data_IF_640161599722
#
_entry.id   IF_640161599722
#
_cell.length_a   1.000
_cell.length_b   1.000
_cell.length_c   1.000
_cell.angle_alpha   90.00
_cell.angle_beta   90.00
_cell.angle_gamma   90.00
#
_symmetry.space_group_name_H-M   'P 1'
#
loop_
_entity.id
_entity.type
_entity.pdbx_description
1 polymer ?
#
# COMPACT_ATOMS: atom_id res chain seq x y z
N UNK A 1 -24.33 -0.73 -11.23
CA UNK A 1 -24.68 -1.71 -12.43
C UNK A 1 -25.19 -2.90 -12.27
N UNK A 2 -26.22 -3.55 -12.27
CA UNK A 2 -27.06 -4.44 -11.60
C UNK A 2 -25.65 -6.10 -11.58
N UNK A 3 -25.36 -6.74 -10.75
CA UNK A 3 -24.51 -7.71 -10.33
C UNK A 3 -26.25 -8.37 -10.00
N UNK A 4 -26.35 -9.26 -11.27
CA UNK A 4 -27.28 -10.15 -11.48
C UNK A 4 -27.45 -11.26 -10.33
N UNK A 5 -28.08 -11.63 -9.64
CA UNK A 5 -28.12 -12.75 -8.53
C UNK A 5 -28.03 -14.32 -9.64
N UNK A 6 -26.97 -14.59 -9.47
CA UNK A 6 -27.01 -16.26 -9.89
C UNK A 6 -25.51 -16.47 -10.73
N UNK A 7 -24.80 -15.48 -11.03
CA UNK A 7 -23.02 -15.42 -11.36
C UNK A 7 -22.05 -16.46 -10.51
N UNK A 8 -21.24 -16.92 -10.05
CA UNK A 8 -20.27 -17.41 -9.50
C UNK A 8 -19.31 -16.50 -9.13
N UNK A 9 -18.86 -15.81 -8.14
CA UNK A 9 -17.64 -15.39 -7.92
C UNK A 9 -16.37 -15.67 -8.62
N UNK A 10 -16.15 -15.17 -9.96
CA UNK A 10 -14.66 -15.47 -10.12
C UNK A 10 -13.17 -15.10 -9.75
N UNK A 11 -12.17 -15.81 -9.65
CA UNK A 11 -11.26 -15.44 -8.94
C UNK A 11 -10.54 -13.61 -10.20
N UNK A 12 -10.59 -13.74 -11.26
CA UNK A 12 -10.84 -12.76 -11.99
C UNK A 12 -12.01 -11.30 -11.29
N UNK A 13 -12.96 -11.88 -11.35
CA UNK A 13 -14.02 -10.69 -10.62
C UNK A 13 -13.35 -10.45 -9.39
N UNK A 14 -12.70 -10.70 -8.39
CA UNK A 14 -12.29 -10.96 -7.19
C UNK A 14 -11.24 -10.01 -7.35
N UNK A 15 -10.33 -10.39 -7.96
CA UNK A 15 -9.31 -9.20 -8.48
C UNK A 15 -9.26 -7.87 -9.21
N UNK A 16 -10.23 -8.21 -9.87
CA UNK A 16 -10.67 -6.85 -10.84
C UNK A 16 -10.92 -5.86 -9.25
N UNK A 17 -11.77 -6.37 -8.36
CA UNK A 17 -12.73 -5.71 -7.09
C UNK A 17 -11.66 -5.32 -6.30
N UNK A 18 -10.47 -6.18 -6.57
CA UNK A 18 -9.48 -5.87 -5.19
C UNK A 18 -8.72 -4.66 -5.45
N UNK A 19 -8.21 -4.67 -6.92
CA UNK A 19 -7.59 -3.34 -7.70
C UNK A 19 -8.20 -2.23 -7.43
N UNK A 20 -9.61 -2.27 -7.82
CA UNK A 20 -10.73 -1.18 -7.48
C UNK A 20 -10.93 -0.75 -6.34
N UNK A 21 -10.52 -1.51 -5.30
CA UNK A 21 -10.90 -1.11 -3.80
C UNK A 21 -8.94 -0.12 -3.38
N UNK A 22 -8.37 -0.28 -4.03
CA UNK A 22 -6.73 0.18 -4.10
C UNK A 22 -6.49 1.14 -4.21
N UNK A 23 -6.94 2.22 -3.02
CA UNK A 23 -6.53 3.55 -3.19
C UNK A 23 -5.43 4.05 -3.99
N UNK A 24 -4.15 3.68 -3.46
CA UNK A 24 -2.92 4.39 -4.55
C UNK A 24 -2.78 3.91 -5.83
N UNK A 25 -3.34 2.41 -6.47
CA UNK A 25 -3.86 2.08 -7.50
C UNK A 25 -4.77 3.00 -8.14
N UNK A 26 -5.72 3.55 -7.79
CA UNK A 26 -6.97 4.24 -8.24
C UNK A 26 -6.47 5.27 -8.67
N UNK A 27 -5.77 5.68 -7.95
CA UNK A 27 -4.92 7.37 -8.03
C UNK A 27 -3.71 6.96 -9.53
N UNK A 28 -2.99 5.87 -9.33
CA UNK A 28 -2.22 5.87 -10.87
C UNK A 28 -2.67 5.76 -11.69
N UNK A 29 -4.22 5.14 -11.76
CA UNK A 29 -5.63 5.15 -12.77
C UNK A 29 -5.95 6.33 -13.34
N UNK A 30 -6.27 7.22 -12.28
CA UNK A 30 -6.75 8.33 -12.77
C UNK A 30 -5.62 9.03 -13.23
N UNK A 31 -4.30 9.17 -12.86
CA UNK A 31 -3.11 10.45 -13.60
C UNK A 31 -3.05 9.56 -14.69
N UNK A 32 -2.98 8.31 -15.22
CA UNK A 32 -3.00 8.00 -16.43
C UNK A 32 -1.77 7.34 -16.57
N UNK A 33 -0.91 7.10 -15.21
CA UNK A 33 0.43 6.69 -15.33
C UNK A 33 1.08 5.63 -16.28
N UNK A 34 0.30 4.85 -17.46
CA UNK A 34 0.38 3.62 -17.99
C UNK A 34 -0.34 4.90 -19.64
N UNK A 35 0.07 6.01 -19.43
CA UNK A 35 -0.59 7.10 -20.63
C UNK A 35 -1.74 6.22 -21.40
N UNK A 36 -1.99 5.95 -22.54
CA UNK A 36 -3.53 6.32 -23.26
C UNK A 36 -3.40 4.72 -23.42
N UNK A 37 -2.93 3.55 -23.06
CA UNK A 37 -3.40 2.56 -22.85
C UNK A 37 -3.55 1.85 -21.37
N UNK A 38 -3.48 2.91 -20.41
CA UNK A 38 -3.41 2.33 -18.90
C UNK A 38 -4.91 1.49 -18.57
N UNK A 39 -5.99 1.97 -19.29
CA UNK A 39 -7.33 0.71 -19.23
C UNK A 39 -6.40 -0.61 -19.97
N UNK A 40 -5.91 -0.82 -21.03
CA UNK A 40 -5.13 -1.80 -21.72
C UNK A 40 -4.73 -2.52 -20.54
N UNK A 41 -3.75 -1.92 -20.01
CA UNK A 41 -2.79 -2.50 -18.72
C UNK A 41 -3.30 -3.00 -17.93
N UNK A 42 -4.33 -2.28 -16.87
CA UNK A 42 -5.06 -2.19 -15.83
C UNK A 42 -5.69 -3.64 -16.68
N UNK A 43 -6.56 -3.99 -17.61
CA UNK A 43 -7.32 -5.40 -17.98
C UNK A 43 -6.05 -6.48 -17.57
N UNK A 44 -5.18 -6.25 -18.48
CA UNK A 44 -4.12 -6.94 -18.75
C UNK A 44 -3.42 -7.48 -17.52
N UNK A 45 -2.77 -6.48 -16.49
CA UNK A 45 -2.97 -7.04 -15.13
C UNK A 45 -4.03 -7.82 -14.57
N UNK A 46 -5.29 -7.76 -14.21
CA UNK A 46 -5.82 -8.33 -13.80
C UNK A 46 -6.06 -9.61 -14.27
N UNK A 47 -5.82 -10.19 -15.68
CA UNK A 47 -6.18 -11.27 -16.46
C UNK A 47 -4.14 -11.88 -15.80
N UNK A 48 -3.04 -11.76 -15.95
CA UNK A 48 -1.98 -11.99 -15.49
C UNK A 48 -1.65 -12.35 -14.10
N UNK A 49 -2.46 -11.73 -13.25
CA UNK A 49 -2.42 -11.57 -11.77
C UNK A 49 -3.34 -13.31 -11.59
N UNK A 50 -4.54 -13.08 -11.76
CA UNK A 50 -5.14 -14.03 -11.74
C UNK A 50 -4.69 -15.44 -12.19
N UNK A 51 -4.06 -15.35 -13.39
CA UNK A 51 -3.35 -16.24 -14.09
C UNK A 51 -2.44 -17.08 -12.96
N UNK A 52 -1.23 -15.86 -12.69
CA UNK A 52 -0.06 -15.95 -11.97
C UNK A 52 -0.61 -16.95 -10.49
N UNK A 53 -1.68 -16.14 -9.54
CA UNK A 53 -2.09 -17.20 -8.64
C UNK A 53 -2.81 -18.45 -9.07
N UNK A 54 -3.44 -18.85 -9.98
CA UNK A 54 -3.96 -19.95 -10.80
C UNK A 54 -2.61 -21.47 -10.68
N UNK A 55 -1.88 -20.43 -11.75
CA UNK A 55 -0.53 -21.22 -11.49
C UNK A 55 0.33 -21.66 -11.08
N UNK A 56 0.30 -20.68 -9.75
CA UNK A 56 1.29 -21.28 -8.69
C UNK A 56 0.66 -21.62 -7.36
N UNK A 57 0.50 -22.78 -7.51
CA UNK A 57 0.53 -23.52 -5.80
C UNK A 57 1.16 -22.87 -4.97
N UNK A 58 0.93 -22.77 -3.55
CA UNK A 58 1.30 -21.93 -2.46
C UNK A 58 2.05 -20.99 -2.81
N UNK A 59 2.02 -19.98 -3.35
CA UNK A 59 2.49 -18.71 -3.50
C UNK A 59 2.08 -17.69 -2.17
N UNK A 60 3.61 -17.18 -1.90
CA UNK A 60 3.30 -16.61 -0.60
C UNK A 60 3.23 -14.70 -0.63
N UNK A 61 2.64 -14.75 -0.06
CA UNK A 61 2.65 -12.64 0.21
C UNK A 61 3.40 -12.00 -0.45
N UNK A 62 4.79 -12.25 0.12
CA UNK A 62 6.15 -11.63 -0.05
C UNK A 62 6.91 -11.62 -1.64
N UNK A 63 6.33 -12.92 -2.21
CA UNK A 63 6.67 -13.24 -3.35
C UNK A 63 5.57 -12.92 -4.36
N UNK A 64 3.86 -12.18 -3.83
CA UNK A 64 2.96 -12.15 -4.52
C UNK A 64 3.23 -10.16 -4.90
N UNK A 65 3.69 -9.91 -3.75
CA UNK A 65 3.77 -8.38 -3.04
C UNK A 65 5.13 -7.58 -4.45
N UNK A 66 5.82 -8.33 -4.34
CA UNK A 66 7.84 -8.53 -4.90
C UNK A 66 7.10 -8.04 -6.58
N UNK A 67 6.66 -9.33 -6.85
CA UNK A 67 6.15 -9.40 -8.68
C UNK A 67 5.22 -8.03 -8.88
N UNK A 68 4.31 -7.79 -8.38
CA UNK A 68 3.09 -6.90 -8.36
C UNK A 68 4.10 -5.91 -8.82
N UNK A 69 4.85 -5.22 -7.66
CA UNK A 69 5.50 -3.86 -7.48
C UNK A 69 6.29 -4.06 -8.92
N UNK A 70 7.32 -4.30 -9.29
CA UNK A 70 7.62 -5.24 -10.19
C UNK A 70 7.17 -4.66 -11.43
N UNK A 71 5.90 -4.71 -11.45
CA UNK A 71 5.15 -4.27 -13.08
C UNK A 71 4.45 -3.09 -12.52
N UNK A 72 4.12 -2.42 -11.11
CA UNK A 72 3.50 -0.92 -11.15
C UNK A 72 5.28 -0.41 -11.64
N UNK A 73 6.45 -0.58 -11.36
CA UNK A 73 7.47 0.00 -11.46
C UNK A 73 7.18 0.29 -13.33
N UNK A 74 7.31 -1.49 -13.92
CA UNK A 74 7.29 -1.40 -14.96
C UNK A 74 6.28 -0.91 -16.47
N UNK A 75 5.17 -0.96 -15.87
CA UNK A 75 4.10 -0.86 -16.84
C UNK A 75 3.35 0.63 -16.72
N UNK A 76 3.42 0.70 -14.35
CA UNK A 76 2.92 2.26 -14.56
C UNK A 76 3.39 2.94 -13.95
N UNK A 77 5.01 2.96 -14.30
CA UNK A 77 5.62 3.71 -13.89
C UNK A 77 5.19 4.46 -12.11
N UNK A 78 4.76 3.46 -11.76
CA UNK A 78 4.59 3.52 -9.88
C UNK A 78 5.03 2.93 -9.09
N UNK A 79 5.75 3.70 -7.70
CA UNK A 79 6.71 2.79 -6.95
C UNK A 79 4.91 3.16 -5.56
N UNK A 80 4.70 2.17 -4.93
CA UNK A 80 3.74 1.76 -3.95
C UNK A 80 4.71 1.80 -2.15
N UNK A 81 5.36 3.07 -1.89
CA UNK A 81 5.64 2.82 -0.51
C UNK A 81 5.12 2.68 0.56
N UNK A 82 3.72 2.69 0.74
CA UNK A 82 2.95 2.55 1.74
C UNK A 82 2.54 1.16 1.97
N UNK A 83 3.44 0.02 1.63
CA UNK A 83 3.42 -1.43 2.22
C UNK A 83 1.92 -1.95 1.89
N UNK A 84 1.11 -0.72 0.63
CA UNK A 84 0.12 -1.30 0.52
C UNK A 84 -0.04 -2.71 -0.20
N UNK A 85 0.97 -2.76 -0.95
CA UNK A 85 1.39 -3.81 -1.95
C UNK A 85 1.01 -5.05 -1.65
N UNK A 86 1.94 -5.17 -0.22
CA UNK A 86 1.61 -6.08 0.51
C UNK A 86 0.61 -6.76 1.40
N UNK A 87 -0.17 -5.64 1.72
CA UNK A 87 -1.48 -5.77 2.09
C UNK A 87 -2.66 -6.33 0.81
N UNK A 88 -2.56 -5.80 -0.16
CA UNK A 88 -3.51 -6.14 -1.07
C UNK A 88 -3.12 -7.64 -1.70
N UNK A 89 -2.00 -8.33 -1.64
CA UNK A 89 -1.56 -9.53 -2.29
C UNK A 89 -2.17 -10.43 -1.27
N UNK A 90 -2.05 -10.04 0.07
CA UNK A 90 -2.71 -11.51 1.48
C UNK A 90 -3.99 -11.29 0.90
N UNK A 91 -4.53 -10.17 0.42
CA UNK A 91 -5.73 -10.42 0.16
C UNK A 91 -6.81 -11.14 -0.75
N UNK A 92 -5.93 -11.02 -2.19
CA UNK A 92 -5.55 -11.65 -3.39
C UNK A 92 -5.57 -13.10 -3.08
N UNK A 93 -4.61 -13.68 -1.98
CA UNK A 93 -3.98 -15.18 -1.76
C UNK A 93 -5.54 -15.29 -1.14
N UNK A 94 -5.68 -15.13 0.28
CA UNK A 94 -7.00 -15.53 0.86
C UNK A 94 -8.30 -15.71 0.06
N UNK A 95 -8.33 -14.36 -1.03
CA UNK A 95 -9.70 -15.22 -1.88
C UNK A 95 -9.57 -16.34 -2.79
N UNK A 96 -8.51 -16.11 -3.18
CA UNK A 96 -8.06 -17.57 -4.29
C UNK A 96 -8.10 -19.02 -3.37
N UNK A 97 -7.80 -18.59 -1.60
CA UNK A 97 -7.52 -20.18 -1.06
C UNK A 97 -9.42 -20.22 -1.32
N UNK A 98 -9.76 -19.06 -0.80
CA UNK A 98 -11.61 -19.41 -0.28
C UNK A 98 -12.59 -19.92 -1.39
N UNK A 99 -11.95 -19.47 -2.90
CA UNK A 99 -12.43 -20.10 -3.90
C UNK A 99 -11.78 -21.30 -4.01
N UNK A 100 -10.95 -21.95 -3.86
CA UNK A 100 -10.27 -23.08 -4.02
C UNK A 100 -11.02 -24.49 -3.29
N UNK A 101 -11.50 -23.49 -1.40
CA UNK A 101 -12.11 -24.38 -0.63
C UNK A 101 -13.30 -24.34 -0.90
N UNK A 102 -14.34 -23.70 -1.72
CA UNK A 102 -15.69 -23.63 -2.03
C UNK A 102 -16.52 -22.62 -0.79
N UNK A 103 -15.62 -22.01 -0.22
CA UNK A 103 -16.58 -21.25 0.96
C UNK A 103 -16.76 -19.89 0.59
N UNK A 104 -18.14 -19.90 0.20
CA UNK A 104 -18.78 -18.79 -0.67
C UNK A 104 -19.27 -17.50 0.25
N UNK A 105 -19.61 -17.81 1.82
CA UNK A 105 -19.93 -17.53 3.06
C UNK A 105 -19.10 -16.27 2.96
N UNK A 106 -17.25 -16.71 3.29
CA UNK A 106 -16.10 -15.70 3.85
C UNK A 106 -15.79 -15.21 2.60
N UNK A 107 -15.91 -15.85 1.44
CA UNK A 107 -15.33 -15.04 -0.04
C UNK A 107 -16.63 -14.30 0.11
N UNK A 108 -18.09 -14.08 0.25
CA UNK A 108 -19.00 -12.93 0.30
C UNK A 108 -18.25 -11.85 1.32
N UNK A 109 -18.16 -12.35 2.39
CA UNK A 109 -17.46 -11.54 3.62
C UNK A 109 -16.27 -10.35 3.18
N UNK A 110 -15.77 -11.19 2.37
CA UNK A 110 -14.52 -10.77 2.17
C UNK A 110 -14.84 -9.44 0.75
N UNK A 111 -15.70 -9.75 0.17
CA UNK A 111 -16.47 -9.36 -1.18
C UNK A 111 -17.03 -7.84 -0.79
N UNK A 112 -17.98 -7.52 0.52
CA UNK A 112 -18.26 -6.66 0.90
C UNK A 112 -17.61 -5.73 1.60
N UNK A 113 -16.15 -6.74 2.58
CA UNK A 113 -15.37 -5.50 2.92
C UNK A 113 -15.01 -5.00 2.00
N UNK A 114 -14.03 -5.15 0.69
CA UNK A 114 -13.86 -4.80 -0.33
C UNK A 114 -14.84 -3.48 -0.93
N UNK A 115 -14.51 -2.42 0.05
CA UNK A 115 -15.70 -1.11 -0.65
C UNK A 115 -15.09 -0.71 -1.98
N UNK A 116 -16.14 -0.06 -2.88
CA UNK A 116 -15.38 -0.02 -4.06
C UNK A 116 -14.96 1.47 -4.16
N UNK A 117 -14.85 2.06 -2.75
CA UNK A 117 -14.74 3.80 -2.27
C UNK A 117 -13.74 4.01 -1.27
N UNK A 118 -12.98 3.62 -1.40
CA UNK A 118 -11.88 4.57 -0.15
C UNK A 118 -11.76 4.08 0.88
N UNK A 119 -12.57 2.83 1.24
CA UNK A 119 -12.42 1.89 2.46
C UNK A 119 -11.22 1.23 3.18
N UNK A 120 -10.65 1.96 3.81
CA UNK A 120 -9.19 0.81 4.29
C UNK A 120 -9.44 0.20 5.11
N UNK A 121 -8.57 -1.59 3.98
CA UNK A 121 -9.33 -2.74 4.43
C UNK A 121 -8.83 -2.77 5.98
N UNK A 122 -9.26 -2.71 6.86
CA UNK A 122 -9.41 -2.88 8.17
C UNK A 122 -9.05 -4.70 8.54
N UNK A 123 -7.34 -4.59 8.77
CA UNK A 123 -6.94 -5.78 8.78
C UNK A 123 -7.48 -6.48 10.04
N UNK A 124 -8.30 -7.43 9.44
CA UNK A 124 -9.52 -8.23 10.40
C UNK A 124 -8.55 -9.29 10.69
N UNK A 125 -7.20 -9.29 12.32
CA UNK A 125 -7.36 -9.80 12.72
C UNK A 125 -7.21 -11.87 12.49
N UNK A 126 -5.87 -12.29 12.36
CA UNK A 126 -5.77 -13.59 12.86
C UNK A 126 -4.80 -13.21 13.72
N UNK A 127 -4.68 -13.72 14.93
CA UNK A 127 -4.07 -14.79 15.85
C UNK A 127 -4.51 -14.83 17.09
N UNK A 128 -5.04 -16.06 17.24
CA UNK A 128 -4.81 -16.90 18.46
C UNK A 128 -4.39 -15.96 20.00
N UNK A 129 -5.58 -16.22 20.86
CA UNK A 129 -5.24 -15.75 22.33
C UNK A 129 -4.05 -16.31 23.11
N UNK A 130 -3.96 -14.58 23.68
CA UNK A 130 -3.07 -14.89 25.06
C UNK A 130 -3.09 -13.65 25.20
N UNK A 131 -3.15 -13.60 26.69
CA UNK A 131 -3.94 -12.31 27.37
C UNK A 131 -2.37 -11.50 28.12
N UNK A 132 -2.74 -9.93 27.79
CA UNK A 132 -2.72 -9.13 29.00
C UNK A 132 -1.11 -8.06 29.35
N UNK A 133 -1.31 -6.94 28.85
CA UNK A 133 -1.50 -6.20 29.67
C UNK A 133 -1.03 -4.83 29.37
N UNK A 134 -2.11 -3.77 29.48
CA UNK A 134 -1.74 -2.21 29.88
C UNK A 134 -0.22 -1.79 30.61
N UNK A 135 0.34 -1.01 30.12
CA UNK A 135 0.92 0.34 31.19
C UNK A 135 1.46 1.19 30.01
N UNK A 136 0.67 2.26 30.75
CA UNK A 136 0.69 3.83 30.26
C UNK A 136 2.17 4.10 31.02
N UNK A 137 2.62 5.55 30.26
CA UNK A 137 3.40 6.58 31.40
C UNK A 137 4.82 6.09 30.89
N UNK A 138 5.75 7.03 31.17
CA UNK A 138 6.07 8.67 31.12
C UNK A 138 7.42 8.95 31.09
N UNK A 139 7.80 10.36 30.78
CA UNK A 139 8.85 10.68 31.30
C UNK A 139 10.80 11.04 30.95
N UNK A 140 10.94 11.66 30.32
CA UNK A 140 11.76 12.47 30.67
C UNK A 140 13.25 12.43 30.84
N UNK A 141 14.06 13.40 30.22
CA UNK A 141 15.51 13.68 30.49
C UNK A 141 16.56 13.92 29.44
N UNK A 142 16.74 15.19 29.20
CA UNK A 142 17.83 16.27 29.54
C UNK A 142 19.17 15.80 29.44
N UNK A 143 19.70 16.35 28.30
CA UNK A 143 21.30 17.54 28.92
C UNK A 143 22.28 16.39 29.06
N UNK A 144 23.54 16.81 28.14
CA UNK A 144 24.72 17.63 28.50
C UNK A 144 26.02 17.25 27.46
N UNK A 145 26.52 18.39 27.17
CA UNK A 145 27.46 18.83 26.68
C UNK A 145 28.95 18.05 26.78
N UNK A 146 29.69 18.18 25.44
CA UNK A 146 31.74 18.80 25.78
C UNK A 146 32.44 17.27 25.97
N UNK A 147 33.82 17.31 25.28
CA UNK A 147 34.46 18.64 24.65
C UNK A 147 35.34 18.18 23.82
N UNK A 148 36.02 19.28 22.94
CA UNK A 148 36.81 19.36 21.81
C UNK A 148 38.34 18.28 22.14
N UNK A 149 39.01 18.36 20.71
CA UNK A 149 40.40 18.59 20.80
C UNK A 149 40.85 18.20 19.04
N UNK A 150 40.72 19.63 17.93
CA UNK A 150 42.08 19.99 17.84
C UNK A 150 42.88 19.10 16.73
N UNK A 151 42.68 19.53 15.62
CA UNK A 151 43.99 19.41 14.41
C UNK A 151 43.66 20.43 13.21
N UNK A 152 44.77 21.18 13.41
CA UNK A 152 44.36 22.51 12.28
C UNK A 152 45.62 22.15 10.99
N UNK A 153 45.32 21.92 9.66
CA UNK A 153 46.02 23.62 9.25
C UNK A 153 45.19 24.29 8.02
N UNK A 154 45.21 25.37 8.06
CA UNK A 154 45.65 26.72 7.07
C UNK A 154 44.94 26.68 5.39
N UNK A 155 43.70 27.64 5.47
CA UNK A 155 44.00 28.91 4.78
C UNK A 155 43.05 29.07 3.15
N UNK A 156 42.29 29.86 2.87
CA UNK A 156 42.03 30.68 1.88
C UNK A 156 40.93 30.16 0.57
N UNK A 157 39.93 30.92 0.29
CA UNK A 157 38.95 30.94 0.72
C UNK A 157 38.06 31.28 -0.67
N UNK A 158 36.52 30.88 -0.22
CA UNK A 158 35.16 30.62 -1.13
C UNK A 158 34.46 31.34 -0.53
N UNK A 159 33.98 32.44 -1.81
CA UNK A 159 32.93 33.49 -1.20
C UNK A 159 32.01 33.16 -0.76
N UNK A 160 31.28 34.08 -0.02
CA UNK A 160 29.99 34.67 0.36
C UNK A 160 28.79 33.19 0.41
N UNK A 161 28.62 33.25 1.85
CA UNK A 161 28.12 33.78 2.79
C UNK A 161 26.17 33.47 2.16
N UNK A 162 25.41 32.71 3.52
CA UNK A 162 24.36 33.21 3.88
C UNK A 162 23.11 32.44 3.88
N UNK A 163 23.18 30.83 4.03
CA UNK A 163 21.39 30.39 4.74
C UNK A 163 20.83 31.22 5.73
N UNK A 164 19.57 31.58 5.49
CA UNK A 164 18.84 32.25 6.43
C UNK A 164 17.37 32.51 5.63
N UNK A 165 16.14 31.84 5.39
CA UNK A 165 15.28 31.20 6.35
C UNK A 165 14.14 32.40 6.91
N UNK A 166 13.24 32.72 5.62
CA UNK A 166 11.88 33.27 6.41
C UNK A 166 10.62 32.90 6.10
N UNK A 167 10.11 32.77 6.56
CA UNK A 167 8.61 32.00 7.35
C UNK A 167 7.79 32.51 6.15
N UNK A 168 7.62 31.44 5.42
CA UNK A 168 6.34 31.62 4.45
C UNK A 168 4.31 31.28 4.77
N UNK A 169 4.59 31.51 5.88
CA UNK A 169 2.73 31.33 6.73
C UNK A 169 2.71 32.41 7.20
N UNK A 170 1.42 32.96 7.21
CA UNK A 170 0.29 33.94 7.75
C UNK A 170 -0.16 33.32 7.98
N UNK A 171 -0.26 33.82 9.83
CA UNK A 171 -1.89 33.14 10.06
C UNK A 171 -2.89 34.19 10.49
N UNK A 172 -3.92 33.84 10.12
CA UNK A 172 -5.12 34.60 10.22
C UNK A 172 -5.87 34.38 11.30
N UNK A 173 -5.76 35.93 12.29
CA UNK A 173 -6.85 35.70 13.17
C UNK A 173 -8.48 36.15 12.50
N UNK A 174 -9.25 35.02 13.42
CA UNK A 174 -10.55 36.03 12.82
C UNK A 174 -11.41 36.55 13.81
N UNK A 175 -11.97 37.73 14.01
CA UNK A 175 -12.55 38.48 14.93
C UNK A 175 -14.29 38.06 15.04
#
# INVERSE_FOLDING_TARGET
MDIGIGKPITLSDFVKRVFRSWPGYQMAIKHQLGGSSTNEIHEWLCEVTTEYVEQTPQLDRDTLAEWLDQIFDNEFQLILDDNSTDVFSNVILRGAKLLREGNVEEMKKQWDALKEEGGQISKAEEDSSSSGSDNEDDDGNDNQDEPMEEDKPAKQPKASRFVEGDDGWTQVCRR
#
